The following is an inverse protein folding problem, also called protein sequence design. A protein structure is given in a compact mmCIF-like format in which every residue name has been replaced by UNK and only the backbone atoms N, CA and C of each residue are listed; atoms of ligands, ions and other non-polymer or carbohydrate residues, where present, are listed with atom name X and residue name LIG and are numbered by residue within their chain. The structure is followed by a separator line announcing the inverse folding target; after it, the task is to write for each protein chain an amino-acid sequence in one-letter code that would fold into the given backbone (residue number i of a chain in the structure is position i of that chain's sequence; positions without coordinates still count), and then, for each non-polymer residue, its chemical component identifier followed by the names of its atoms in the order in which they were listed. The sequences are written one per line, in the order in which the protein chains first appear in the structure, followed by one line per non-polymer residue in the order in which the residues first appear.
data_IF_240280351552
#
_entry.id   IF_240280351552
#
_cell.length_a   1.000
_cell.length_b   1.000
_cell.length_c   1.000
_cell.angle_alpha   90.00
_cell.angle_beta   90.00
_cell.angle_gamma   90.00
#
_symmetry.space_group_name_H-M   'P 1'
#
loop_
_entity.id
_entity.type
_entity.pdbx_description
1 polymer ?
#
# COMPACT_ATOMS: atom_id res chain seq x y z
N UNK A 1 -8.69 -8.61 19.21
CA UNK A 1 -7.68 -9.25 18.85
C UNK A 1 -8.76 -9.70 17.17
N UNK A 2 -9.69 -9.66 17.13
CA UNK A 2 -10.06 -9.99 16.07
C UNK A 2 -10.65 -8.35 15.39
N UNK A 3 -10.48 -7.92 15.30
CA UNK A 3 -10.90 -5.78 15.32
C UNK A 3 -10.09 -5.47 14.32
N UNK A 4 -8.36 -6.06 14.51
CA UNK A 4 -7.42 -5.94 13.43
C UNK A 4 -6.91 -6.43 12.28
N UNK A 5 -7.90 -7.94 12.23
CA UNK A 5 -8.07 -8.31 11.58
C UNK A 5 -8.93 -8.40 10.48
N UNK A 6 -10.36 -7.81 11.46
CA UNK A 6 -11.47 -7.20 10.41
C UNK A 6 -11.17 -6.12 9.53
N UNK A 7 -10.17 -4.82 10.25
CA UNK A 7 -9.86 -3.69 9.48
C UNK A 7 -8.90 -3.70 8.80
N UNK A 8 -8.43 -5.08 8.70
CA UNK A 8 -7.28 -5.36 7.51
C UNK A 8 -7.83 -5.72 6.56
N UNK A 9 -8.65 -6.70 6.63
CA UNK A 9 -10.24 -7.53 5.59
C UNK A 9 -10.46 -6.20 4.55
N UNK A 10 -11.45 -5.02 5.71
CA UNK A 10 -11.92 -4.00 5.10
C UNK A 10 -11.13 -2.98 4.25
N UNK A 11 -9.87 -2.84 4.72
CA UNK A 11 -8.73 -2.35 4.11
C UNK A 11 -8.44 -3.04 2.67
N UNK A 12 -8.15 -4.08 2.61
CA UNK A 12 -8.08 -4.69 1.77
C UNK A 12 -8.84 -4.85 0.31
N UNK A 13 -10.50 -4.89 1.05
CA UNK A 13 -11.10 -4.89 -0.02
C UNK A 13 -11.72 -3.62 -0.59
N UNK A 14 -11.87 -2.34 0.25
CA UNK A 14 -11.50 -1.05 -0.47
C UNK A 14 -10.81 -1.14 -0.65
N UNK A 15 -8.72 -1.66 -0.87
CA UNK A 15 -8.16 -0.71 -1.90
C UNK A 15 -8.22 -1.57 -3.07
N UNK A 16 -8.83 -2.84 -3.25
CA UNK A 16 -9.10 -3.74 -4.30
C UNK A 16 -10.63 -3.30 -4.89
N UNK A 17 -11.38 -2.59 -4.59
CA UNK A 17 -12.74 -1.99 -5.10
C UNK A 17 -12.20 -0.33 -5.77
N UNK A 18 -11.28 0.25 -5.04
CA UNK A 18 -10.74 1.80 -5.53
C UNK A 18 -10.01 1.95 -6.33
N UNK A 19 -8.77 0.64 -6.38
CA UNK A 19 -7.74 0.75 -7.54
C UNK A 19 -8.47 0.44 -8.94
N UNK A 20 -8.57 -1.13 -8.74
CA UNK A 20 -9.83 -1.63 -9.57
C UNK A 20 -8.47 -1.99 -10.59
N UNK A 21 -8.32 -1.72 -11.82
CA UNK A 21 -7.61 -1.89 -12.94
C UNK A 21 -6.20 -1.34 -12.94
N UNK A 22 -6.05 -0.15 -11.79
CA UNK A 22 -4.99 0.54 -11.46
C UNK A 22 -3.59 -0.20 -11.27
N UNK A 23 -3.88 -1.80 -10.31
CA UNK A 23 -2.87 -2.11 -9.74
C UNK A 23 -3.53 -4.03 -10.12
N UNK A 24 -2.56 -4.87 -10.20
CA UNK A 24 -3.06 -5.75 -10.94
C UNK A 24 -2.90 -6.93 -9.78
N UNK A 25 -2.95 -6.84 -8.32
CA UNK A 25 -3.03 -6.81 -6.68
C UNK A 25 -3.15 -6.19 -6.02
N UNK A 26 -4.06 -6.14 -4.58
CA UNK A 26 -3.68 -6.19 -3.27
C UNK A 26 -3.47 -6.55 -2.35
N UNK A 27 -2.45 -7.08 -1.53
CA UNK A 27 -2.22 -8.51 -1.10
C UNK A 27 -1.37 -7.94 0.39
N UNK A 28 -1.26 -8.83 1.37
CA UNK A 28 -0.69 -8.46 2.86
C UNK A 28 0.71 -9.97 2.44
N UNK A 29 0.87 -10.67 1.03
CA UNK A 29 2.18 -11.37 1.05
C UNK A 29 2.76 -10.46 0.43
N UNK A 30 4.13 -10.37 1.25
CA UNK A 30 4.99 -9.92 0.09
C UNK A 30 5.96 -11.15 -0.32
N UNK A 31 5.96 -11.96 -0.91
CA UNK A 31 5.62 -13.04 -1.87
C UNK A 31 4.88 -13.00 -3.09
N UNK A 32 3.97 -12.61 -3.42
CA UNK A 32 2.81 -11.93 -3.63
C UNK A 32 2.70 -10.92 -4.45
N UNK A 33 3.62 -10.17 -4.09
CA UNK A 33 4.06 -8.60 -4.29
C UNK A 33 4.40 -8.40 -5.10
N UNK A 34 4.39 -8.87 -6.64
CA UNK A 34 5.17 -8.95 -8.13
C UNK A 34 4.19 -8.14 -8.92
N UNK A 35 4.66 -7.12 -9.23
CA UNK A 35 3.96 -5.60 -10.09
C UNK A 35 4.49 -7.03 -11.76
N UNK A 36 3.36 -6.66 -12.36
CA UNK A 36 3.42 -7.32 -13.83
C UNK A 36 4.07 -5.69 -14.23
N UNK A 37 4.15 -5.81 -15.94
CA UNK A 37 4.83 -4.73 -16.85
C UNK A 37 3.52 -3.98 -17.03
N UNK A 38 4.04 -2.94 -17.09
CA UNK A 38 2.71 -1.86 -17.24
C UNK A 38 1.57 -1.40 -15.95
N UNK A 39 1.94 -2.31 -14.83
CA UNK A 39 0.55 -2.49 -13.57
C UNK A 39 1.58 -1.64 -12.64
N UNK A 40 0.58 -1.56 -11.24
CA UNK A 40 1.59 -1.58 -10.08
C UNK A 40 1.00 -2.66 -8.82
N UNK A 41 1.20 -2.72 -8.04
CA UNK A 41 0.66 -3.40 -6.80
C UNK A 41 0.53 -2.98 -5.28
N UNK A 42 -0.61 -3.24 -4.74
CA UNK A 42 -0.30 -3.16 -3.37
C UNK A 42 -0.26 -3.95 -2.08
N UNK A 43 1.19 -3.68 -1.75
CA UNK A 43 0.98 -4.23 -0.08
C UNK A 43 0.99 -3.94 1.30
N UNK A 44 -0.12 -4.07 1.53
CA UNK A 44 -0.36 -3.95 2.84
C UNK A 44 0.52 -4.40 4.30
N UNK A 45 0.95 -3.51 4.42
CA UNK A 45 2.04 -3.88 5.41
C UNK A 45 1.40 -4.51 6.78
N UNK A 46 2.01 -5.56 7.76
CA UNK A 46 1.61 -5.82 9.12
C UNK A 46 1.83 -4.08 9.55
N UNK A 47 0.19 -3.50 10.34
CA UNK A 47 0.54 -2.26 11.00
C UNK A 47 1.61 -1.78 12.31
N UNK A 48 1.97 -1.21 11.95
CA UNK A 48 2.58 -0.36 13.29
C UNK A 48 1.50 -0.40 14.54
N UNK A 49 1.69 -1.18 16.26
CA UNK A 49 0.58 -1.20 16.68
C UNK A 49 1.86 -0.23 18.72
N UNK A 50 1.32 0.88 18.49
CA UNK A 50 1.15 1.77 19.83
C UNK A 50 0.95 1.85 20.50
N UNK A 51 1.63 1.00 22.24
CA UNK A 51 0.63 1.28 23.12
C UNK A 51 1.16 2.31 24.12
N UNK A 52 0.36 3.25 24.43
CA UNK A 52 0.34 4.61 24.99
C UNK A 52 -0.30 4.23 26.57
N UNK A 53 0.72 3.85 27.76
CA UNK A 53 -0.03 3.23 28.71
C UNK A 53 -0.97 2.14 28.81
N UNK A 54 -2.03 1.93 29.66
CA UNK A 54 -3.25 0.60 29.39
C UNK A 54 -4.03 0.95 28.74
N UNK A 55 -4.53 2.41 28.09
CA UNK A 55 -6.19 2.77 27.57
C UNK A 55 -6.24 2.71 26.02
N UNK A 56 -4.77 3.52 25.87
CA UNK A 56 -4.33 4.19 24.22
C UNK A 56 -3.83 2.95 23.59
N UNK A 57 -4.23 2.58 22.25
CA UNK A 57 -4.12 1.68 21.65
C UNK A 57 -3.48 2.31 19.69
N UNK A 58 -2.80 2.35 19.53
CA UNK A 58 -3.04 3.20 18.19
C UNK A 58 -2.78 2.45 17.05
N UNK A 59 -3.20 2.11 15.88
CA UNK A 59 -3.25 1.33 15.08
C UNK A 59 -2.40 2.36 13.63
N UNK A 60 -1.42 2.09 13.19
CA UNK A 60 -1.01 2.81 11.72
C UNK A 60 -0.46 1.96 10.75
N UNK A 61 -1.65 1.92 9.65
CA UNK A 61 -1.86 1.08 8.83
C UNK A 61 -0.26 1.23 7.29
N UNK A 62 0.51 0.88 7.00
CA UNK A 62 1.08 0.74 5.92
C UNK A 62 0.88 0.31 4.65
N UNK A 63 0.98 1.30 3.40
CA UNK A 63 1.03 0.43 1.95
C UNK A 63 2.12 0.97 1.34
N UNK A 64 2.40 -0.37 0.82
CA UNK A 64 3.71 -0.30 -0.45
C UNK A 64 3.58 -0.05 -2.07
N UNK A 65 2.83 0.91 -2.79
CA UNK A 65 2.61 0.99 -4.00
C UNK A 65 4.15 0.19 -4.66
N UNK A 66 3.45 -0.86 -5.28
CA UNK A 66 5.21 -0.88 -6.14
C UNK A 66 4.98 -1.34 -7.38
N UNK A 67 5.99 -0.52 -8.23
CA UNK A 67 5.92 0.12 -9.71
C UNK A 67 6.40 -1.41 -10.45
N UNK A 68 5.58 -2.16 -11.41
CA UNK A 68 5.90 -3.14 -12.04
C UNK A 68 7.32 -3.39 -13.47
N UNK A 69 8.01 -2.22 -13.37
CA UNK A 69 8.47 -1.58 -14.67
C UNK A 69 10.18 -1.65 -14.12
N UNK A 70 11.14 -2.73 -14.96
CA UNK A 70 12.57 -2.47 -14.78
C UNK A 70 13.47 -1.48 -15.97
N UNK A 71 12.69 -0.49 -15.62
CA UNK A 71 12.77 0.70 -17.10
C UNK A 71 12.73 2.08 -16.35
N UNK A 72 13.82 2.80 -15.94
CA UNK A 72 13.34 4.33 -15.74
C UNK A 72 12.83 4.51 -14.51
N UNK A 73 13.07 5.31 -13.96
CA UNK A 73 12.32 6.09 -12.86
C UNK A 73 11.35 7.02 -13.69
N UNK A 74 11.34 7.51 -14.45
CA UNK A 74 9.75 8.35 -14.94
C UNK A 74 8.95 6.95 -15.55
N UNK A 75 9.18 6.06 -16.39
CA UNK A 75 8.33 5.35 -16.56
C UNK A 75 7.15 4.57 -15.16
N UNK A 76 8.02 4.36 -13.69
CA UNK A 76 7.47 3.96 -12.48
C UNK A 76 6.50 5.24 -12.11
N UNK A 77 6.74 6.62 -12.53
CA UNK A 77 5.88 7.50 -12.19
C UNK A 77 4.42 7.73 -12.11
N UNK A 78 4.74 7.19 -13.79
CA UNK A 78 3.58 6.97 -14.69
C UNK A 78 2.65 6.01 -13.98
N UNK A 79 3.00 5.26 -13.58
CA UNK A 79 2.18 4.13 -12.82
C UNK A 79 1.79 4.25 -11.51
N UNK A 80 2.48 5.42 -10.30
CA UNK A 80 2.23 5.06 -9.20
C UNK A 80 1.61 6.58 -9.20
N UNK A 81 1.57 7.65 -9.88
CA UNK A 81 0.84 8.94 -9.42
C UNK A 81 -0.37 8.52 -9.81
N UNK A 82 -1.00 7.98 -10.70
CA UNK A 82 -2.36 7.61 -10.94
C UNK A 82 -3.47 6.91 -9.77
N UNK A 83 -2.44 6.04 -8.97
CA UNK A 83 -2.62 4.97 -7.79
C UNK A 83 -2.80 6.26 -6.58
N UNK A 84 -1.94 6.76 -6.38
CA UNK A 84 -2.08 8.00 -5.40
C UNK A 84 -3.07 8.66 -5.72
N UNK A 85 -3.20 9.38 -6.54
CA UNK A 85 -4.42 10.34 -6.66
C UNK A 85 -5.74 9.58 -6.87
N UNK A 86 -5.61 8.22 -7.15
CA UNK A 86 -7.38 7.66 -6.66
C UNK A 86 -7.26 7.28 -5.36
N UNK A 87 -6.39 6.81 -4.30
CA UNK A 87 -6.54 6.55 -3.03
C UNK A 87 -6.71 8.00 -2.80
N UNK A 88 -6.19 8.96 -2.93
CA UNK A 88 -7.22 10.28 -2.39
C UNK A 88 -8.43 11.18 -2.86
N UNK A 89 -8.60 10.94 -3.98
CA UNK A 89 -9.78 11.12 -4.74
C UNK A 89 -11.03 10.38 -3.40
N UNK A 90 -10.80 9.06 -3.24
CA UNK A 90 -11.60 8.21 -2.79
C UNK A 90 -11.76 8.09 -1.12
N UNK A 91 -11.08 9.39 -0.50
CA UNK A 91 -11.16 9.85 0.45
C UNK A 91 -10.30 8.82 1.49
N UNK A 92 -9.09 8.03 0.70
CA UNK A 92 -8.52 7.05 1.97
C UNK A 92 -7.84 8.10 2.81
N UNK A 93 -7.30 8.26 3.79
CA UNK A 93 -7.18 8.77 5.51
C UNK A 93 -5.62 8.98 5.39
N UNK A 94 -4.80 9.21 4.14
CA UNK A 94 -3.42 8.95 3.96
C UNK A 94 -2.60 10.24 4.75
N UNK A 95 -1.77 9.93 5.83
CA UNK A 95 -0.61 10.82 6.32
C UNK A 95 0.20 11.49 5.47
N UNK A 96 0.80 10.16 4.73
CA UNK A 96 2.26 10.89 4.36
C UNK A 96 1.87 9.93 3.44
N UNK A 97 2.28 10.20 1.79
CA UNK A 97 3.04 9.10 0.86
C UNK A 97 4.52 9.62 0.55
N UNK A 98 5.04 8.30 0.24
CA UNK A 98 6.70 9.12 0.49
C UNK A 98 7.52 7.79 -0.32
N UNK A 99 8.66 8.58 -1.57
CA UNK A 99 9.15 7.59 -2.48
C UNK A 99 10.19 7.13 -1.94
N UNK A 100 9.73 5.47 -2.02
CA UNK A 100 10.59 4.23 -1.42
C UNK A 100 11.60 3.15 -2.40
N UNK A 101 12.18 2.36 -2.01
CA UNK A 101 12.94 1.41 -3.38
C UNK A 101 12.72 0.23 -2.43
N UNK A 102 11.52 -0.67 -2.87
CA UNK A 102 11.29 -1.92 -2.87
C UNK A 102 12.48 -2.70 -2.72
N UNK A 103 12.49 -3.93 -2.01
CA UNK A 103 13.37 -4.72 -2.32
C UNK A 103 12.78 -6.01 -2.86
N UNK A 104 12.42 -6.60 -3.86
CA UNK A 104 11.47 -7.39 -4.10
C UNK A 104 12.71 -9.05 -4.54
N UNK A 105 12.20 -9.77 -3.57
CA UNK A 105 13.48 -11.02 -3.52
C UNK A 105 13.42 -11.90 -4.63
N UNK A 106 14.43 -11.87 -5.30
CA UNK A 106 14.98 -12.47 -6.81
C UNK A 106 14.63 -11.59 -7.64
N UNK A 107 14.31 -10.84 -7.44
CA UNK A 107 13.84 -9.45 -8.42
C UNK A 107 14.92 -8.68 -9.13
N UNK A 108 14.87 -7.96 -7.62
CA UNK A 108 15.82 -6.40 -7.73
C UNK A 108 15.18 -5.55 -6.69
N UNK A 109 15.69 -4.21 -6.90
CA UNK A 109 14.99 -3.28 -6.36
C UNK A 109 14.13 -2.40 -7.56
N UNK A 110 12.85 -2.08 -6.77
CA UNK A 110 11.82 -1.51 -7.85
C UNK A 110 11.38 -0.22 -7.02
N UNK A 111 10.88 0.49 -8.10
CA UNK A 111 10.48 1.72 -7.97
C UNK A 111 9.21 1.75 -6.81
N UNK A 112 8.56 2.22 -5.61
CA UNK A 112 8.06 2.50 -4.66
C UNK A 112 7.22 3.83 -4.17
N UNK A 113 6.12 3.79 -3.67
CA UNK A 113 5.42 4.73 -2.43
C UNK A 113 5.14 4.00 -1.45
N UNK A 114 5.69 4.49 -0.43
CA UNK A 114 5.09 3.88 0.59
C UNK A 114 4.47 4.96 1.36
N UNK A 115 3.05 4.52 1.77
CA UNK A 115 1.72 5.74 2.41
C UNK A 115 1.77 4.81 3.68
N UNK A 116 2.14 5.95 4.55
CA UNK A 116 1.19 5.93 5.98
C UNK A 116 -0.47 6.07 6.02
N UNK A 117 -1.47 5.72 6.76
CA UNK A 117 -2.54 6.00 7.01
C UNK A 117 -3.00 6.78 8.72
N UNK A 118 -3.59 7.37 8.26
CA UNK A 118 -4.11 8.17 9.88
C UNK A 118 -5.03 6.94 10.33
N UNK A 119 -5.71 6.87 11.56
CA UNK A 119 -6.48 5.88 11.81
C UNK A 119 -8.22 5.67 11.02
N UNK A 120 -7.85 4.78 10.46
CA UNK A 120 -9.21 4.93 9.66
C UNK A 120 -10.54 4.00 10.37
N UNK A 121 -11.51 4.88 9.37
CA UNK A 121 -13.07 4.81 10.03
C UNK A 121 -13.83 4.04 8.57
N UNK A 122 -13.32 2.67 8.90
CA UNK A 122 -13.74 1.72 7.75
C UNK A 122 -14.32 0.40 8.14
#
# INVERSE_FOLDING_TARGET
MTEIIEERDRLVERLTEVLGSLVSTVTIDAAEARPLPGTAVVLVEPPTIEYEGWQFVNITWTLDVIAGTMATQTASMDLLMPVLERLHEQGLNMRKAEPVTYQLAGAGQLAAYQITLNPLEI
#
